data_IF_566001613461
#
_entry.id   IF_566001613461
#
_cell.length_a   1.000
_cell.length_b   1.000
_cell.length_c   1.000
_cell.angle_alpha   90.00
_cell.angle_beta   90.00
_cell.angle_gamma   90.00
#
_symmetry.space_group_name_H-M   'P 1'
#
loop_
_entity.id
_entity.type
_entity.pdbx_description
1 polymer ?
#
# COMPACT_ATOMS: atom_id res chain seq x y z
N UNK A 1 -12.65 -56.39 28.33
CA UNK A 1 -10.98 -56.29 27.81
C UNK A 1 -10.97 -55.91 26.68
N UNK A 2 -11.63 -55.99 26.17
CA UNK A 2 -11.89 -55.83 24.61
C UNK A 2 -11.90 -54.37 23.85
N UNK A 3 -13.37 -54.14 24.98
CA UNK A 3 -14.26 -52.48 24.47
C UNK A 3 -13.21 -51.84 25.13
N UNK A 4 -12.34 -51.46 25.71
CA UNK A 4 -11.58 -50.62 26.10
C UNK A 4 -10.40 -49.59 25.28
N UNK A 5 -10.03 -50.73 24.68
CA UNK A 5 -9.09 -50.69 23.51
C UNK A 5 -9.21 -49.70 22.54
N UNK A 6 -11.00 -50.25 21.93
CA UNK A 6 -11.16 -49.58 21.00
C UNK A 6 -11.65 -48.03 21.16
N UNK A 7 -12.00 -47.89 22.37
CA UNK A 7 -12.25 -46.47 22.74
C UNK A 7 -11.08 -45.90 23.08
N UNK A 8 -9.71 -46.14 23.24
CA UNK A 8 -8.72 -45.24 23.64
C UNK A 8 -8.05 -44.69 22.03
N UNK A 9 -8.42 -46.25 21.34
CA UNK A 9 -7.82 -45.81 19.67
C UNK A 9 -8.00 -44.70 19.05
N UNK A 10 -10.01 -44.37 19.05
CA UNK A 10 -10.83 -43.66 18.80
C UNK A 10 -10.87 -42.30 19.13
N UNK A 11 -10.13 -41.91 20.52
CA UNK A 11 -10.01 -40.98 21.52
C UNK A 11 -8.43 -40.21 20.48
N UNK A 12 -7.81 -41.25 20.39
CA UNK A 12 -6.11 -40.18 19.87
C UNK A 12 -6.58 -40.31 18.24
N UNK A 13 -7.43 -40.83 17.84
CA UNK A 13 -7.45 -40.72 16.51
C UNK A 13 -7.82 -38.80 15.60
N UNK A 14 -9.43 -39.25 17.03
CA UNK A 14 -10.46 -37.85 16.72
C UNK A 14 -9.50 -36.80 17.68
N UNK A 15 -8.24 -37.08 18.46
CA UNK A 15 -7.10 -35.79 18.51
C UNK A 15 -6.45 -35.41 17.81
N UNK A 16 -5.93 -36.30 16.71
CA UNK A 16 -4.84 -36.07 15.93
C UNK A 16 -5.64 -35.50 14.32
N UNK A 17 -7.04 -35.71 14.33
CA UNK A 17 -7.41 -35.11 13.35
C UNK A 17 -7.73 -34.10 13.29
N UNK A 18 -8.61 -33.62 14.42
CA UNK A 18 -9.05 -32.32 15.09
C UNK A 18 -7.41 -31.20 15.34
N UNK A 19 -6.22 -31.77 15.68
CA UNK A 19 -4.95 -30.77 15.38
C UNK A 19 -5.06 -30.51 14.27
N UNK A 20 -5.05 -31.49 12.77
CA UNK A 20 -4.46 -31.07 11.38
C UNK A 20 -5.54 -29.99 10.93
N UNK A 21 -6.64 -30.36 11.86
CA UNK A 21 -7.72 -29.35 10.68
C UNK A 21 -7.47 -27.92 11.52
N UNK A 22 -7.06 -27.88 12.73
CA UNK A 22 -6.66 -26.44 13.59
C UNK A 22 -5.42 -25.88 12.97
N UNK A 23 -4.35 -26.65 12.27
CA UNK A 23 -2.96 -26.30 11.34
C UNK A 23 -3.28 -26.03 9.81
N UNK A 24 -4.84 -26.01 9.43
CA UNK A 24 -5.29 -25.55 8.51
C UNK A 24 -6.26 -24.03 8.21
N UNK A 25 -5.66 -23.67 9.41
CA UNK A 25 -6.41 -22.31 9.05
C UNK A 25 -5.88 -21.62 7.99
N UNK A 26 -6.05 -21.36 7.35
CA UNK A 26 -5.65 -20.10 6.63
C UNK A 26 -5.15 -18.62 7.28
N UNK A 27 -4.21 -18.72 7.20
CA UNK A 27 -3.43 -16.74 7.42
C UNK A 27 -4.15 -15.72 6.85
N UNK A 28 -5.28 -15.40 7.66
CA UNK A 28 -6.23 -14.05 7.22
C UNK A 28 -5.22 -13.10 7.46
N UNK A 29 -4.82 -12.84 6.23
CA UNK A 29 -4.11 -11.95 6.18
C UNK A 29 -4.74 -10.75 6.99
N UNK A 30 -4.31 -9.93 7.91
CA UNK A 30 -5.44 -9.14 8.61
C UNK A 30 -5.16 -7.86 8.00
N UNK A 31 -6.17 -7.48 7.58
CA UNK A 31 -6.66 -5.26 7.56
C UNK A 31 -6.12 -4.93 7.96
N UNK A 32 -5.61 -3.79 7.49
CA UNK A 32 -4.68 -2.62 8.40
C UNK A 32 -6.27 -1.75 9.07
N UNK A 33 -6.54 -2.13 10.43
CA UNK A 33 -7.53 -1.01 10.69
C UNK A 33 -6.75 0.47 11.33
N UNK A 34 -7.72 1.00 11.09
CA UNK A 34 -7.57 2.57 11.20
C UNK A 34 -8.79 3.32 11.47
N UNK A 35 -9.00 4.57 11.64
CA UNK A 35 -10.15 5.78 12.41
C UNK A 35 -9.80 6.82 11.98
N UNK A 36 -10.94 7.77 11.95
CA UNK A 36 -11.25 9.42 11.84
C UNK A 36 -9.98 10.16 12.72
N UNK A 37 -9.69 9.32 13.68
CA UNK A 37 -8.16 9.84 14.18
C UNK A 37 -7.31 9.96 13.26
N UNK A 38 -6.93 8.97 13.29
CA UNK A 38 -5.88 8.77 11.86
C UNK A 38 -5.13 9.77 11.46
N UNK A 39 -4.35 10.03 11.56
CA UNK A 39 -3.78 11.76 10.45
C UNK A 39 -2.59 10.75 9.73
N UNK A 40 -2.00 10.20 9.77
CA UNK A 40 -1.06 9.40 8.68
C UNK A 40 -0.59 7.96 9.29
N UNK A 41 -1.29 7.26 8.51
CA UNK A 41 -0.66 5.87 8.64
C UNK A 41 0.55 5.34 7.62
N UNK A 42 1.55 4.61 8.10
CA UNK A 42 2.53 4.30 7.25
C UNK A 42 2.25 2.91 6.59
N UNK A 43 2.64 2.17 5.29
CA UNK A 43 1.57 1.43 5.10
C UNK A 43 2.71 0.30 4.81
N UNK A 44 3.96 0.38 4.48
CA UNK A 44 5.30 -0.01 4.15
C UNK A 44 5.43 -1.55 4.25
N UNK A 45 5.58 -1.54 6.07
CA UNK A 45 5.58 -3.24 6.70
C UNK A 45 4.09 -3.48 6.38
N UNK A 46 2.81 -3.01 6.05
CA UNK A 46 1.78 -4.02 6.09
C UNK A 46 1.50 -4.13 4.60
N UNK A 47 2.47 -4.15 3.30
CA UNK A 47 2.28 -3.75 1.96
C UNK A 47 2.73 -5.74 1.90
N UNK A 48 1.97 -5.89 1.03
CA UNK A 48 2.27 -7.94 0.15
C UNK A 48 2.84 -7.52 -1.24
N UNK A 49 3.97 -8.28 -1.32
CA UNK A 49 4.62 -8.02 -2.76
C UNK A 49 4.91 -8.87 -3.64
N UNK A 50 4.46 -9.01 -4.65
CA UNK A 50 4.74 -9.76 -5.74
C UNK A 50 5.85 -9.49 -6.72
N UNK A 51 6.57 -9.88 -7.12
CA UNK A 51 7.51 -9.48 -8.15
C UNK A 51 7.48 -10.05 -9.64
N UNK A 52 6.77 -9.75 -10.40
CA UNK A 52 6.75 -9.92 -11.56
C UNK A 52 8.18 -9.53 -12.35
N UNK A 53 8.85 -10.82 -12.79
CA UNK A 53 9.60 -10.70 -13.68
C UNK A 53 9.58 -10.61 -15.22
N UNK A 54 8.78 -11.00 -15.48
CA UNK A 54 8.58 -11.02 -16.90
C UNK A 54 7.83 -9.51 -17.26
N UNK A 55 6.68 -8.94 -16.60
CA UNK A 55 5.96 -7.98 -16.32
C UNK A 55 4.82 -8.16 -17.18
N UNK A 56 4.25 -9.28 -17.57
CA UNK A 56 3.35 -9.55 -17.92
C UNK A 56 1.96 -10.19 -17.56
N UNK A 57 2.09 -10.19 -16.39
CA UNK A 57 0.91 -10.44 -15.47
C UNK A 57 -0.22 -9.65 -15.51
N UNK A 58 -1.37 -9.99 -15.79
CA UNK A 58 -2.37 -9.08 -15.33
C UNK A 58 -3.28 -9.25 -14.33
N UNK A 59 -3.92 -8.12 -13.76
CA UNK A 59 -4.90 -7.98 -12.51
C UNK A 59 -5.56 -9.03 -12.61
N UNK A 60 -5.93 -9.41 -13.38
CA UNK A 60 -7.09 -11.21 -13.62
C UNK A 60 -6.66 -12.11 -13.26
N UNK A 61 -5.02 -12.55 -13.30
CA UNK A 61 -4.28 -13.30 -13.16
C UNK A 61 -3.27 -13.23 -11.72
N UNK A 62 -2.93 -11.95 -11.11
CA UNK A 62 -2.73 -11.15 -9.91
C UNK A 62 -3.68 -11.62 -8.68
N UNK A 63 -4.99 -11.26 -9.04
CA UNK A 63 -6.52 -11.67 -8.01
C UNK A 63 -6.51 -13.29 -8.19
N UNK A 64 -6.20 -14.11 -9.15
CA UNK A 64 -6.29 -15.38 -8.57
C UNK A 64 -6.10 -16.18 -7.77
N UNK A 65 -6.58 -17.80 -7.25
CA UNK A 65 -6.08 -18.24 -6.01
C UNK A 65 -4.70 -18.63 -6.73
N UNK A 66 -3.97 -18.91 -7.59
CA UNK A 66 -3.21 -19.30 -8.44
C UNK A 66 -1.71 -18.62 -7.79
N UNK A 67 -2.34 -17.18 -7.89
CA UNK A 67 -1.04 -16.39 -7.06
C UNK A 67 -1.35 -16.18 -5.93
N UNK A 68 -1.94 -16.16 -5.39
CA UNK A 68 -2.64 -15.73 -4.12
C UNK A 68 -1.17 -15.88 -2.77
N UNK A 69 -0.44 -16.89 -2.98
CA UNK A 69 0.31 -17.44 -2.38
C UNK A 69 2.00 -17.02 -2.65
N UNK A 70 1.99 -16.46 -3.85
CA UNK A 70 3.23 -15.46 -4.65
C UNK A 70 3.56 -14.25 -4.05
N UNK A 71 2.64 -13.78 -3.05
CA UNK A 71 2.35 -12.19 -2.37
C UNK A 71 3.42 -12.69 -0.90
N UNK A 72 4.20 -11.80 -0.86
CA UNK A 72 5.33 -12.08 0.11
C UNK A 72 5.07 -10.24 1.22
N UNK A 73 4.70 -10.94 2.99
CA UNK A 73 4.57 -9.74 3.29
C UNK A 73 5.93 -9.06 3.41
N UNK A 74 6.01 -7.68 3.13
CA UNK A 74 7.19 -6.70 3.44
C UNK A 74 7.56 -6.36 4.60
N UNK A 75 8.75 -6.27 4.93
CA UNK A 75 9.04 -6.48 6.52
C UNK A 75 9.71 -5.15 6.93
N UNK A 76 9.65 -4.20 5.66
CA UNK A 76 10.46 -3.15 6.18
C UNK A 76 9.56 -1.51 5.66
N UNK A 77 9.56 -0.57 6.05
CA UNK A 77 8.72 0.73 5.85
C UNK A 77 8.33 1.66 4.87
N UNK A 78 9.73 0.94 3.95
CA UNK A 78 9.64 1.27 1.84
C UNK A 78 10.16 -0.20 1.27
N UNK A 79 9.60 -0.43 1.23
CA UNK A 79 9.67 -1.54 -0.52
C UNK A 79 10.95 -0.66 -1.22
N UNK A 80 11.72 -1.21 -1.27
CA UNK A 80 13.46 -0.83 -2.29
C UNK A 80 13.76 -1.96 -2.42
N UNK A 81 13.34 -2.27 -4.20
CA UNK A 81 13.91 -3.13 -4.94
C UNK A 81 15.16 -2.45 -6.19
N UNK A 82 15.57 -1.65 -5.59
CA UNK A 82 16.54 -0.76 -6.06
C UNK A 82 16.45 -1.02 -7.36
N UNK A 83 17.35 -0.65 -8.43
CA UNK A 83 17.34 -1.20 -9.61
C UNK A 83 16.67 -2.08 -10.26
N UNK A 84 15.62 -2.51 -10.79
CA UNK A 84 14.67 -3.49 -11.08
C UNK A 84 13.93 -3.35 -12.68
N UNK A 85 13.71 -4.56 -13.88
CA UNK A 85 12.95 -4.14 -14.73
C UNK A 85 12.03 -5.09 -14.55
N UNK A 86 11.66 -5.65 -13.26
CA UNK A 86 10.94 -5.96 -12.85
C UNK A 86 9.61 -5.61 -12.74
N UNK A 87 8.11 -5.72 -13.08
CA UNK A 87 7.05 -5.05 -12.12
C UNK A 87 6.99 -6.12 -11.01
N UNK A 88 6.44 -4.76 -10.35
CA UNK A 88 6.26 -4.99 -8.90
C UNK A 88 4.72 -4.71 -8.20
N UNK A 89 3.96 -5.87 -7.69
CA UNK A 89 2.80 -5.94 -7.64
C UNK A 89 2.15 -5.86 -6.11
N UNK A 90 1.76 -5.09 -5.40
CA UNK A 90 1.51 -4.47 -3.96
C UNK A 90 0.42 -4.70 -4.51
N UNK A 91 -0.02 -5.32 -2.92
CA UNK A 91 -1.57 -5.26 -2.16
C UNK A 91 -1.52 -4.96 -0.92
N UNK A 92 -2.24 -4.47 -0.71
CA UNK A 92 -3.23 -3.98 0.58
C UNK A 92 -3.91 -4.14 0.91
N UNK A 93 -4.71 -4.49 2.48
CA UNK A 93 -5.97 -4.34 2.56
C UNK A 93 -6.28 -3.33 4.31
N UNK A 94 -7.30 -2.55 3.33
CA UNK A 94 -7.51 -1.22 4.60
C UNK A 94 -8.90 -1.68 5.50
N UNK A 95 -8.98 -1.82 6.54
CA UNK A 95 -10.18 -1.63 7.24
C UNK A 95 -10.68 -0.17 8.10
N UNK A 96 -11.30 0.99 7.40
CA UNK A 96 -11.71 1.82 7.73
C UNK A 96 -12.97 1.48 9.19
N UNK A 97 -12.32 2.24 10.64
CA UNK A 97 -13.38 1.53 11.52
C UNK A 97 -13.67 3.05 12.34
N UNK A 98 -14.47 3.74 11.50
CA UNK A 98 -15.06 5.13 12.20
C UNK A 98 -15.88 5.13 13.76
N UNK A 99 -15.41 5.09 14.64
CA UNK A 99 -16.09 5.18 16.04
C UNK A 99 -17.21 6.05 16.15
N UNK A 100 -17.25 7.30 15.35
CA UNK A 100 -18.38 7.98 14.85
C UNK A 100 -18.59 8.48 13.48
N UNK A 101 -20.30 7.96 13.09
CA UNK A 101 -20.69 8.46 11.86
C UNK A 101 -20.66 9.68 11.35
N UNK A 102 -19.57 10.52 11.18
CA UNK A 102 -19.26 11.71 10.55
C UNK A 102 -18.94 11.67 8.81
N UNK A 103 -19.77 12.67 8.53
CA UNK A 103 -19.94 12.55 7.11
C UNK A 103 -18.54 11.60 6.45
N UNK A 104 -18.54 10.90 5.42
CA UNK A 104 -17.42 10.01 4.59
C UNK A 104 -16.74 11.38 4.05
N UNK A 105 -15.30 11.04 4.41
CA UNK A 105 -14.52 11.86 3.61
C UNK A 105 -13.49 10.89 2.87
N UNK A 106 -12.95 11.45 1.84
CA UNK A 106 -11.64 10.77 1.04
C UNK A 106 -10.72 10.27 2.35
N UNK A 107 -9.58 9.45 1.94
CA UNK A 107 -8.72 9.23 2.63
C UNK A 107 -7.54 9.55 1.14
N UNK A 108 -6.63 9.71 1.52
CA UNK A 108 -5.48 10.24 0.56
C UNK A 108 -4.40 8.58 0.49
N UNK A 109 -4.34 7.95 -0.30
CA UNK A 109 -3.24 7.13 -0.45
C UNK A 109 -2.56 7.77 -1.03
N UNK A 110 -1.29 8.23 -0.34
CA UNK A 110 0.35 8.48 -1.26
C UNK A 110 1.33 7.54 -1.36
N UNK A 111 2.14 7.67 -2.59
CA UNK A 111 3.49 7.03 -2.69
C UNK A 111 4.40 8.29 -3.36
N UNK A 112 5.56 8.17 -2.05
CA UNK A 112 6.21 9.48 -1.80
C UNK A 112 7.58 9.13 -2.93
N UNK A 113 7.22 9.10 -3.52
CA UNK A 113 8.48 8.61 -4.79
C UNK A 113 8.17 8.59 -6.26
N UNK A 114 8.38 10.35 -6.37
CA UNK A 114 8.15 10.97 -7.84
C UNK A 114 8.71 10.18 -9.10
N UNK A 115 10.06 10.19 -9.12
CA UNK A 115 10.40 9.15 -10.37
C UNK A 115 10.38 7.53 -10.74
N UNK A 116 9.29 7.20 -10.27
CA UNK A 116 7.97 6.31 -10.75
C UNK A 116 8.01 6.32 -11.85
N UNK A 117 8.25 5.31 -13.40
CA UNK A 117 8.19 5.22 -14.67
C UNK A 117 6.26 5.29 -14.67
N UNK A 118 5.62 4.00 -14.43
CA UNK A 118 4.36 3.81 -14.44
C UNK A 118 3.91 3.39 -12.81
N UNK A 119 2.52 4.03 -12.62
CA UNK A 119 2.18 3.59 -11.38
C UNK A 119 0.47 3.36 -11.48
N UNK A 120 -0.05 2.49 -11.53
CA UNK A 120 -1.22 2.23 -12.00
C UNK A 120 -2.18 1.84 -10.58
N UNK A 121 -2.67 2.20 -9.94
CA UNK A 121 -3.87 1.59 -9.20
C UNK A 121 -5.16 1.00 -9.66
N UNK A 122 -5.30 -0.11 -8.97
CA UNK A 122 -6.33 -1.18 -9.06
C UNK A 122 -7.79 -1.21 -7.98
N UNK A 123 -9.13 -0.86 -8.25
CA UNK A 123 -9.75 -1.16 -6.93
C UNK A 123 -10.79 -2.23 -7.39
N UNK A 124 -11.66 -2.81 -6.26
CA UNK A 124 -12.59 -3.40 -6.65
C UNK A 124 -13.98 -2.68 -7.27
N UNK A 125 -14.35 -2.97 -8.32
CA UNK A 125 -15.64 -2.38 -8.54
C UNK A 125 -17.01 -3.39 -7.67
N UNK A 126 -18.49 -2.65 -7.63
CA UNK A 126 -19.65 -3.35 -6.66
C UNK A 126 -19.49 -5.21 -6.76
N UNK A 127 -19.23 -5.33 -8.26
CA UNK A 127 -19.49 -7.04 -7.81
C UNK A 127 -17.88 -7.65 -7.60
N UNK A 128 -16.89 -6.41 -7.00
CA UNK A 128 -15.38 -7.63 -6.31
C UNK A 128 -14.57 -7.68 -7.51
N UNK A 129 -14.36 -7.33 -8.80
CA UNK A 129 -13.61 -7.20 -9.41
C UNK A 129 -13.00 -5.86 -9.67
N UNK A 130 -11.35 -6.54 -9.64
CA UNK A 130 -10.80 -5.36 -9.47
C UNK A 130 -10.57 -4.51 -10.99
N UNK A 131 -10.77 -3.83 -11.04
CA UNK A 131 -10.25 -2.50 -12.46
C UNK A 131 -9.43 -1.65 -11.90
N UNK A 132 -8.88 -1.25 -13.42
CA UNK A 132 -7.83 0.36 -13.24
C UNK A 132 -8.61 1.83 -12.74
N UNK A 133 -8.15 1.96 -11.73
CA UNK A 133 -9.22 3.42 -11.13
C UNK A 133 -8.37 4.61 -11.48
N UNK A 134 -7.03 4.06 -11.45
CA UNK A 134 -5.97 5.42 -12.02
C UNK A 134 -4.41 4.73 -12.50
N UNK A 135 -3.90 5.56 -13.83
CA UNK A 135 -2.99 5.33 -14.15
C UNK A 135 -2.16 6.65 -14.17
N UNK A 136 -1.08 6.65 -13.50
CA UNK A 136 -0.25 7.84 -13.38
C UNK A 136 1.51 7.07 -13.43
N UNK A 137 2.54 8.25 -13.48
CA UNK A 137 4.21 7.92 -13.95
C UNK A 137 4.67 9.19 -14.06
N UNK A 138 6.06 9.10 -13.89
CA UNK A 138 6.78 9.84 -14.51
C UNK A 138 6.71 9.99 -16.19
N UNK A 139 6.93 8.89 -16.42
CA UNK A 139 6.51 8.77 -18.31
C UNK A 139 4.91 9.24 -18.87
N UNK A 140 4.75 9.24 -17.79
CA UNK A 140 3.53 10.27 -18.39
C UNK A 140 2.86 11.63 -17.91
N UNK A 141 1.68 12.55 -18.51
CA UNK A 141 1.50 13.89 -18.71
C UNK A 141 1.53 13.90 -17.23
N UNK A 142 1.67 14.92 -16.64
CA UNK A 142 1.08 15.52 -15.13
C UNK A 142 -0.13 15.81 -14.72
N UNK A 143 -1.17 15.43 -15.79
CA UNK A 143 -2.40 15.62 -16.07
C UNK A 143 -2.30 14.67 -15.68
N UNK A 144 -2.08 13.38 -15.80
CA UNK A 144 -2.49 12.33 -15.42
C UNK A 144 -2.67 11.91 -13.83
N UNK A 145 -2.19 12.76 -13.25
CA UNK A 145 -2.43 12.82 -11.63
C UNK A 145 -3.76 13.01 -11.27
N UNK A 146 -4.24 12.49 -10.43
CA UNK A 146 -5.41 12.59 -10.11
C UNK A 146 -5.52 14.25 -9.06
N UNK A 147 -4.39 14.48 -8.11
CA UNK A 147 -4.03 15.51 -7.65
C UNK A 147 -2.49 15.95 -7.74
N UNK A 148 -2.78 17.08 -8.32
CA UNK A 148 -1.53 18.02 -8.70
C UNK A 148 -0.45 18.16 -8.10
N UNK A 149 -0.32 17.31 -7.20
CA UNK A 149 1.53 17.03 -6.39
C UNK A 149 2.40 16.47 -7.21
N UNK A 150 3.60 16.81 -6.22
CA UNK A 150 5.08 16.05 -6.44
C UNK A 150 4.67 14.61 -6.62
N UNK A 151 4.25 14.36 -5.67
CA UNK A 151 4.26 13.00 -4.90
C UNK A 151 2.39 12.10 -5.86
N UNK A 152 2.72 10.98 -5.80
CA UNK A 152 1.15 10.24 -6.37
C UNK A 152 0.45 10.05 -5.31
N UNK A 153 -0.69 11.11 -5.10
CA UNK A 153 -1.99 10.74 -4.59
C UNK A 153 -3.38 10.26 -5.01
N UNK A 154 -3.88 9.36 -4.33
CA UNK A 154 -5.00 8.87 -4.99
C UNK A 154 -5.34 8.88 -3.48
N UNK A 155 -7.51 9.20 -4.03
CA UNK A 155 -8.43 9.16 -3.16
C UNK A 155 -9.07 8.06 -3.30
N UNK A 156 -9.32 7.80 -2.22
CA UNK A 156 -10.00 6.26 -1.81
C UNK A 156 -11.14 6.71 -1.00
N UNK A 157 -12.13 6.12 -1.36
CA UNK A 157 -13.81 6.04 -0.39
C UNK A 157 -13.91 5.00 0.10
N UNK A 158 -12.98 4.76 0.92
CA UNK A 158 -13.30 3.48 2.03
C UNK A 158 -14.34 3.34 2.56
N UNK A 159 -15.48 2.45 2.38
CA UNK A 159 -16.51 1.78 3.14
C UNK A 159 -16.08 1.88 4.62
N UNK A 160 -17.00 2.04 5.90
CA UNK A 160 -16.91 1.97 6.92
C UNK A 160 -16.79 0.79 7.29
N UNK A 161 -16.30 0.02 8.26
CA UNK A 161 -16.44 -1.25 8.52
C UNK A 161 -15.99 -2.54 7.74
N UNK A 162 -15.78 -2.21 6.23
CA UNK A 162 -15.24 -3.59 5.36
C UNK A 162 -14.27 -3.20 5.03
N UNK A 163 -13.61 -4.48 5.32
CA UNK A 163 -12.48 -4.28 4.89
C UNK A 163 -12.07 -4.45 2.80
N UNK A 164 -11.26 -3.45 2.52
CA UNK A 164 -11.05 -3.03 1.20
C UNK A 164 -9.95 -3.41 1.17
N UNK A 165 -9.73 -4.34 -0.13
CA UNK A 165 -8.36 -4.88 -0.57
C UNK A 165 -7.89 -3.87 -2.00
N UNK A 166 -6.90 -3.24 -2.18
CA UNK A 166 -6.23 -2.80 -3.74
C UNK A 166 -5.34 -3.33 -3.73
N UNK A 167 -5.17 -2.80 -5.16
CA UNK A 167 -3.48 -3.64 -6.02
C UNK A 167 -2.59 -2.05 -6.08
N UNK A 168 -1.53 -2.29 -6.22
CA UNK A 168 -1.35 -1.51 -7.02
C UNK A 168 0.26 -1.73 -7.71
N UNK A 169 0.51 -1.93 -9.11
CA UNK A 169 1.44 -2.22 -10.06
C UNK A 169 2.56 -1.05 -10.11
N UNK A 170 3.51 -1.31 -9.65
CA UNK A 170 4.69 -0.34 -9.89
C UNK A 170 5.67 -1.01 -11.20
N UNK A 171 6.12 -0.30 -11.94
CA UNK A 171 7.31 -0.26 -12.82
C UNK A 171 8.12 0.96 -12.73
N UNK A 172 9.32 0.85 -13.20
CA UNK A 172 10.63 1.42 -13.47
C UNK A 172 11.60 1.16 -13.80
N UNK A 173 12.42 1.93 -14.97
CA UNK A 173 13.61 1.79 -15.37
C UNK A 173 14.80 2.20 -14.64
N UNK A 174 14.35 2.66 -13.61
CA UNK A 174 15.20 3.86 -12.46
C UNK A 174 15.24 2.86 -11.56
N UNK A 175 15.54 3.33 -10.15
CA UNK A 175 15.16 2.70 -9.09
C UNK A 175 14.03 2.48 -8.46
N UNK A 176 13.86 1.67 -8.13
CA UNK A 176 12.18 1.40 -7.43
C UNK A 176 12.31 1.75 -5.87
N UNK A 177 11.18 2.74 -5.39
CA UNK A 177 11.31 2.41 -4.13
C UNK A 177 9.70 3.18 -4.21
N UNK A 178 9.48 2.46 -2.94
CA UNK A 178 7.86 2.46 -2.80
C UNK A 178 7.27 3.00 -1.68
N UNK A 179 7.44 4.17 -0.85
CA UNK A 179 7.11 4.55 0.34
C UNK A 179 5.52 5.08 0.14
N UNK A 180 4.88 4.43 1.16
CA UNK A 180 3.42 4.31 0.70
C UNK A 180 2.57 4.74 2.19
N UNK A 181 2.01 5.24 2.22
CA UNK A 181 1.07 6.15 3.20
C UNK A 181 -0.20 6.48 3.49
N UNK A 182 -1.21 5.79 4.07
CA UNK A 182 -2.35 6.72 3.91
C UNK A 182 -2.36 8.28 4.93
N UNK A 183 -3.09 9.30 4.46
CA UNK A 183 -3.46 10.20 5.20
C UNK A 183 -5.29 10.76 5.47
N UNK A 184 -5.20 11.36 6.50
CA UNK A 184 -6.56 12.26 6.04
C UNK A 184 -6.27 13.51 5.50
N UNK A 185 -7.33 13.78 5.11
CA UNK A 185 -7.14 14.96 4.28
C UNK A 185 -6.67 16.24 4.49
N UNK A 186 -7.34 16.57 5.64
CA UNK A 186 -7.00 17.63 7.07
C UNK A 186 -5.44 17.30 7.13
N UNK A 187 -5.09 16.00 7.89
CA UNK A 187 -3.48 15.84 8.29
C UNK A 187 -2.32 16.41 7.04
N UNK A 188 -2.89 15.64 5.93
CA UNK A 188 -1.96 16.28 4.84
C UNK A 188 -1.96 17.55 4.16
N UNK A 189 -3.06 18.08 4.43
CA UNK A 189 -3.10 19.94 4.23
C UNK A 189 -2.39 20.52 4.90
N UNK A 190 -2.09 20.28 6.08
CA UNK A 190 -1.66 20.58 6.90
C UNK A 190 0.40 20.54 7.44
N UNK A 191 0.13 19.53 6.77
CA UNK A 191 1.81 19.21 6.60
C UNK A 191 2.30 19.70 5.57
N UNK A 192 1.67 20.22 4.50
CA UNK A 192 2.51 20.68 3.24
C UNK A 192 3.27 22.13 3.58
N UNK A 193 2.25 23.29 4.39
CA UNK A 193 3.11 24.48 4.82
C UNK A 193 4.37 24.44 5.50
N UNK A 194 4.64 23.30 6.06
CA UNK A 194 5.84 23.18 6.97
C UNK A 194 7.33 22.72 6.13
N UNK A 195 6.73 21.86 5.05
CA UNK A 195 7.42 21.75 4.18
C UNK A 195 8.32 22.92 3.07
N UNK A 196 6.97 23.71 2.97
CA UNK A 196 7.65 24.92 2.04
C UNK A 196 8.30 25.75 2.99
N UNK A 197 8.03 26.11 4.18
CA UNK A 197 8.99 27.02 4.95
C UNK A 197 10.64 26.41 5.53
N UNK A 198 10.68 25.36 5.20
CA UNK A 198 11.75 25.00 5.57
C UNK A 198 12.81 25.14 4.22
N UNK A 199 11.64 24.91 2.76
CA UNK A 199 13.12 25.26 1.72
C UNK A 199 12.71 26.41 1.43
N UNK A 200 12.17 26.98 1.98
CA UNK A 200 12.17 28.73 1.82
C UNK A 200 13.27 29.05 2.52
N UNK A 201 13.15 28.95 3.85
CA UNK A 201 14.70 29.29 4.62
C UNK A 201 16.00 28.66 3.63
N UNK A 202 16.32 27.27 3.29
CA UNK A 202 17.27 27.02 3.08
C UNK A 202 18.03 27.66 1.37
N UNK A 203 16.34 28.08 0.36
CA UNK A 203 16.87 28.80 -0.64
C UNK A 203 17.15 30.51 0.04
N UNK A 204 16.42 30.76 0.80
CA UNK A 204 16.59 32.38 1.38
C UNK A 204 17.90 32.03 1.76
N UNK A 205 18.99 31.42 2.64
CA UNK A 205 20.07 31.43 2.90
C UNK A 205 20.97 31.18 1.52
N UNK A 206 20.93 30.63 0.73
CA UNK A 206 21.97 30.79 -0.39
C UNK A 206 21.41 31.53 -1.40
N UNK A 207 20.39 32.34 -1.17
CA UNK A 207 20.59 33.45 -1.91
C UNK A 207 21.53 34.77 -1.34
N UNK A 208 21.28 34.70 -0.13
CA UNK A 208 22.03 35.69 0.67
C UNK A 208 23.10 35.24 0.49
N UNK A 209 23.95 34.12 0.59
CA UNK A 209 25.65 33.70 0.67
C UNK A 209 25.69 34.45 -0.90
N UNK A 210 24.90 33.90 -1.98
CA UNK A 210 25.18 34.25 -3.56
C UNK A 210 25.34 35.88 -3.62
N UNK A 211 24.22 35.72 -2.99
CA UNK A 211 24.69 38.02 -2.87
C UNK A 211 25.87 38.49 -2.57
N UNK A 212 26.35 37.86 -1.33
CA UNK A 212 27.51 37.86 -0.23
C UNK A 212 28.24 37.91 -1.11
N UNK A 213 28.59 36.67 -1.88
CA UNK A 213 30.37 36.22 -3.03
C UNK A 213 30.39 37.31 -4.29
N UNK A 214 28.88 38.09 -4.73
CA UNK A 214 28.83 38.38 -5.79
C UNK A 214 29.24 39.83 -5.57
N UNK A 215 29.55 40.24 -4.37
CA UNK A 215 29.73 41.71 -3.58
C UNK A 215 31.12 41.78 -2.62
N UNK A 216 31.73 40.76 -2.67
CA UNK A 216 33.23 40.45 -2.55
C UNK A 216 34.27 40.49 -3.70
N UNK A 217 33.74 40.05 -4.70
CA UNK A 217 34.22 39.40 -6.05
C UNK A 217 34.11 40.84 -6.92
#
# INVERSE_FOLDING_TARGET
ATTDVVAICAWGFMRSVLFWLLCLAPALATAVDFDEFTRQLPLGAELQVFEDVRGDTTIAEVTSPALADNFRRHAHAVLNAGYSRSVFWLRLDLNYRPQALQGQQPWLLEVAYPPLDRLDLYLPDSQGRFQLAQRTGDVLPFTSRQVAQNNYLFELNLQPNQPQRLYLRVQSQGSVQVPVSLWSPVAYLEEQPARIYVLGIIYGVLLVMLVYNLFIY
#
